data_IF_324607978484
#
_entry.id   IF_324607978484
#
_cell.length_a   1.000
_cell.length_b   1.000
_cell.length_c   1.000
_cell.angle_alpha   90.00
_cell.angle_beta   90.00
_cell.angle_gamma   90.00
#
_symmetry.space_group_name_H-M   'P 1'
#
loop_
_entity.id
_entity.type
_entity.pdbx_description
1 polymer ?
#
# COMPACT_ATOMS: atom_id res chain seq x y z
N UNK A 1 2.23 7.31 -7.93
CA UNK A 1 2.21 8.30 -6.58
C UNK A 1 2.84 8.01 -5.16
N UNK A 2 3.64 9.08 -4.56
CA UNK A 2 4.37 8.96 -3.30
C UNK A 2 3.06 9.19 -2.02
N UNK A 3 3.65 9.13 -0.80
CA UNK A 3 2.32 9.14 0.75
C UNK A 3 3.75 9.69 1.23
N UNK A 4 3.69 11.25 1.00
CA UNK A 4 5.25 11.66 2.22
C UNK A 4 5.15 11.52 3.38
N UNK A 5 5.61 11.52 4.62
CA UNK A 5 5.19 11.37 6.00
C UNK A 5 6.70 12.03 6.47
N UNK A 6 5.97 13.20 7.13
CA UNK A 6 6.98 14.03 7.73
C UNK A 6 6.77 14.50 8.91
N UNK A 7 7.81 14.31 10.04
CA UNK A 7 7.71 14.36 11.51
C UNK A 7 7.43 16.25 11.69
N UNK A 8 6.96 16.20 12.70
CA UNK A 8 6.58 17.90 13.30
C UNK A 8 7.48 18.52 14.12
N UNK A 9 8.06 17.78 14.77
CA UNK A 9 8.96 18.26 15.30
C UNK A 9 10.46 17.25 16.10
N UNK A 10 10.84 16.98 14.79
CA UNK A 10 11.95 15.71 14.56
C UNK A 10 12.84 15.54 15.85
N UNK A 11 13.43 14.99 16.47
CA UNK A 11 14.20 14.79 17.64
C UNK A 11 15.48 14.14 17.41
N UNK A 12 15.47 14.08 16.10
CA UNK A 12 16.65 13.37 15.42
C UNK A 12 16.85 13.00 13.78
N UNK A 13 16.91 12.79 13.18
CA UNK A 13 17.35 12.21 11.22
C UNK A 13 16.16 11.48 11.17
N UNK A 14 15.99 10.06 11.86
CA UNK A 14 14.84 9.19 11.35
C UNK A 14 14.14 10.13 11.12
N UNK A 15 13.38 11.40 12.43
CA UNK A 15 11.89 11.41 12.59
C UNK A 15 11.71 12.60 11.44
N UNK A 16 12.78 12.93 10.49
CA UNK A 16 12.73 13.98 9.81
C UNK A 16 11.42 13.95 8.52
N UNK A 17 11.59 12.29 8.07
CA UNK A 17 11.12 12.34 7.20
C UNK A 17 11.18 10.90 6.93
N UNK A 18 9.58 9.90 6.50
CA UNK A 18 9.44 8.60 6.13
C UNK A 18 9.21 8.46 4.82
N UNK A 19 9.99 8.18 3.94
CA UNK A 19 9.57 7.60 2.66
C UNK A 19 8.93 6.52 2.57
N UNK A 20 7.99 6.58 1.65
CA UNK A 20 6.81 5.16 1.49
C UNK A 20 6.01 5.57 0.33
N UNK A 21 5.92 4.70 -1.04
CA UNK A 21 4.75 4.70 -1.89
C UNK A 21 3.90 4.49 -1.47
N UNK A 22 2.82 4.94 -2.33
CA UNK A 22 0.80 4.60 -2.03
C UNK A 22 1.27 2.99 -1.96
N UNK A 23 1.99 2.21 -2.83
CA UNK A 23 1.31 0.74 -2.32
C UNK A 23 2.11 0.10 -1.53
N UNK A 24 3.33 0.72 -0.68
CA UNK A 24 3.64 -0.09 0.84
C UNK A 24 2.93 0.81 1.62
N UNK A 25 2.66 2.20 1.71
CA UNK A 25 1.96 2.80 2.55
C UNK A 25 0.41 2.24 2.99
N UNK A 26 -0.40 2.06 2.03
CA UNK A 26 -2.06 1.69 2.61
C UNK A 26 -2.15 0.21 3.44
N UNK A 27 -1.08 -0.66 2.85
CA UNK A 27 -0.65 -1.64 4.22
C UNK A 27 -0.02 -1.84 5.33
N UNK A 28 0.48 -0.52 5.66
CA UNK A 28 1.05 -0.47 6.76
C UNK A 28 0.20 0.48 7.39
N UNK A 29 -0.44 1.47 6.76
CA UNK A 29 -1.60 1.86 7.45
C UNK A 29 -2.58 1.06 8.05
N UNK A 30 -3.33 0.40 7.02
CA UNK A 30 -3.86 -0.84 7.58
C UNK A 30 -3.32 -1.49 8.98
N UNK A 31 -2.06 -2.00 8.81
CA UNK A 31 -1.78 -2.82 10.12
C UNK A 31 -1.68 -2.01 10.98
N UNK A 32 -1.04 -0.42 10.84
CA UNK A 32 -1.11 0.39 12.42
C UNK A 32 -2.86 0.64 12.76
N UNK A 33 -3.60 0.61 12.38
CA UNK A 33 -5.14 0.57 12.81
C UNK A 33 -5.80 -0.77 13.40
N UNK A 34 -5.24 -1.55 12.81
CA UNK A 34 -5.26 -3.11 13.09
C UNK A 34 -4.42 -2.50 14.34
N UNK A 35 -3.42 -2.59 15.24
CA UNK A 35 -2.50 -3.03 16.09
C UNK A 35 -2.98 -2.16 17.11
N UNK A 36 -3.23 -0.71 16.48
CA UNK A 36 -3.38 0.35 17.60
C UNK A 36 -4.85 1.21 17.28
N UNK A 37 -5.81 0.67 16.95
CA UNK A 37 -6.86 1.29 16.84
C UNK A 37 -7.78 2.44 17.29
N UNK A 38 -7.35 2.53 19.25
CA UNK A 38 -7.82 3.79 19.70
C UNK A 38 -6.33 4.52 19.54
N UNK A 39 -5.27 4.92 19.07
CA UNK A 39 -4.23 5.40 18.95
C UNK A 39 -4.44 5.98 17.62
N UNK A 40 -4.92 4.76 16.66
CA UNK A 40 -4.71 5.21 15.34
C UNK A 40 -6.25 5.88 14.97
N UNK A 41 -7.43 6.25 16.03
CA UNK A 41 -8.90 6.84 15.65
C UNK A 41 -8.36 8.71 15.86
N UNK A 42 -7.01 8.86 16.36
CA UNK A 42 -6.96 10.95 16.26
C UNK A 42 -6.17 10.95 14.77
N UNK A 43 -5.64 9.92 13.74
CA UNK A 43 -5.85 10.28 12.54
C UNK A 43 -6.58 9.95 12.04
N UNK A 44 -7.79 10.76 10.97
CA UNK A 44 -8.99 10.19 10.14
C UNK A 44 -8.49 10.01 8.80
N UNK A 45 -7.18 10.51 8.12
CA UNK A 45 -6.75 10.57 6.83
C UNK A 45 -5.77 9.46 6.64
N UNK A 46 -5.84 8.84 6.97
CA UNK A 46 -4.33 7.49 6.91
C UNK A 46 -3.92 7.57 5.41
N UNK A 47 -5.25 7.66 4.41
CA UNK A 47 -4.45 6.82 3.22
C UNK A 47 -4.87 8.36 2.03
N UNK A 48 -5.15 9.33 2.76
CA UNK A 48 -4.55 10.72 1.77
C UNK A 48 -3.48 11.39 2.46
N UNK A 49 -3.48 12.61 1.47
CA UNK A 49 -2.47 13.55 1.45
C UNK A 49 -2.79 14.68 2.26
N UNK A 50 -3.20 14.92 3.10
CA UNK A 50 -4.47 16.19 3.77
C UNK A 50 -4.41 16.65 4.38
N UNK A 51 -2.64 16.55 4.87
CA UNK A 51 -1.61 16.81 6.09
C UNK A 51 -2.05 16.11 7.69
N UNK A 52 -2.66 15.02 7.79
CA UNK A 52 -3.24 14.42 9.24
C UNK A 52 -2.15 13.90 9.53
N UNK A 53 -2.54 13.46 10.65
CA UNK A 53 -1.20 12.38 11.37
C UNK A 53 -1.46 12.76 12.90
N UNK A 54 -0.92 12.06 13.91
CA UNK A 54 -0.83 11.73 15.18
C UNK A 54 0.48 12.98 15.75
N UNK A 55 -0.13 13.57 17.35
CA UNK A 55 0.90 13.87 17.55
C UNK A 55 1.67 13.48 18.37
N UNK A 56 2.71 13.63 19.38
CA UNK A 56 3.94 13.05 19.77
C UNK A 56 3.05 12.49 20.49
N UNK A 57 2.76 12.20 21.79
CA UNK A 57 2.26 11.29 22.16
C UNK A 57 1.65 10.13 21.49
N UNK A 58 0.77 10.35 20.80
CA UNK A 58 0.20 9.27 19.85
C UNK A 58 1.16 8.07 18.90
N UNK A 59 2.10 9.03 18.26
CA UNK A 59 3.12 8.98 17.72
C UNK A 59 3.84 7.94 18.44
N UNK A 60 4.67 8.31 19.69
CA UNK A 60 5.47 7.43 20.16
C UNK A 60 4.95 6.22 20.86
N UNK A 61 3.35 6.07 21.62
CA UNK A 61 2.52 5.22 21.89
C UNK A 61 2.23 4.05 20.26
N UNK A 62 2.33 4.41 19.54
CA UNK A 62 2.09 3.77 18.40
C UNK A 62 3.22 2.77 17.87
N UNK A 63 4.88 3.69 18.24
CA UNK A 63 5.66 2.65 17.99
C UNK A 63 6.00 1.84 18.86
N UNK A 64 5.26 1.75 20.10
CA UNK A 64 5.80 1.07 20.72
C UNK A 64 5.02 -0.45 20.64
N UNK A 65 3.75 0.24 20.70
CA UNK A 65 2.28 -1.29 20.25
C UNK A 65 3.13 -1.73 18.63
N UNK A 66 3.77 -0.90 17.41
CA UNK A 66 4.27 -2.02 16.70
C UNK A 66 5.53 -2.69 16.72
N UNK A 67 6.27 -1.74 18.14
CA UNK A 67 7.59 -2.53 18.43
C UNK A 67 7.25 -4.38 19.00
N UNK A 68 6.38 -3.92 19.75
CA UNK A 68 5.86 -5.32 20.70
C UNK A 68 5.41 -5.87 19.73
N UNK A 69 4.52 -6.05 18.78
CA UNK A 69 3.91 -6.71 17.57
C UNK A 69 5.40 -7.72 16.84
N UNK A 70 6.20 -6.60 16.64
CA UNK A 70 7.76 -7.35 16.19
C UNK A 70 8.12 -7.93 17.19
N UNK A 71 8.59 -7.91 18.04
CA UNK A 71 9.23 -8.37 18.96
C UNK A 71 8.40 -9.53 19.57
N UNK A 72 7.44 -9.78 19.27
CA UNK A 72 6.34 -11.33 19.79
C UNK A 72 6.12 -12.24 18.64
N UNK A 73 6.73 -11.50 17.16
CA UNK A 73 7.02 -12.13 16.07
C UNK A 73 5.56 -12.39 15.27
N UNK A 74 4.68 -11.48 15.62
CA UNK A 74 3.17 -11.26 15.19
C UNK A 74 3.31 -10.32 13.77
N UNK A 75 3.85 -9.65 13.64
CA UNK A 75 4.40 -8.71 12.20
C UNK A 75 4.56 -9.36 11.37
N UNK A 76 5.91 -10.61 11.92
CA UNK A 76 6.12 -11.09 10.76
C UNK A 76 5.13 -12.56 9.98
N UNK A 77 4.38 -13.06 10.94
CA UNK A 77 3.19 -14.33 11.00
C UNK A 77 1.87 -13.13 9.82
N UNK A 78 1.61 -11.78 10.49
CA UNK A 78 0.72 -11.22 9.19
C UNK A 78 1.30 -10.82 8.38
N UNK A 79 2.83 -10.61 7.96
CA UNK A 79 3.52 -10.21 6.55
C UNK A 79 3.00 -11.70 5.68
N UNK A 80 3.92 -13.08 6.35
CA UNK A 80 3.70 -13.99 5.57
C UNK A 80 1.98 -14.51 5.49
N UNK A 81 1.31 -14.27 5.87
CA UNK A 81 -0.74 -14.54 5.76
C UNK A 81 -0.61 -13.44 4.93
N UNK A 82 -0.30 -12.57 4.67
CA UNK A 82 -0.26 -11.25 4.16
C UNK A 82 -0.14 -11.63 2.40
N UNK A 83 1.31 -11.81 2.15
CA UNK A 83 1.67 -12.52 1.18
C UNK A 83 1.60 -13.50 0.57
N UNK A 84 0.57 -14.35 1.12
CA UNK A 84 -0.18 -15.87 0.84
C UNK A 84 -1.07 -15.38 0.28
N UNK A 85 -2.02 -14.93 0.91
CA UNK A 85 -3.33 -13.49 -0.12
C UNK A 85 -3.01 -13.25 -1.26
N UNK A 86 -2.22 -12.25 -1.25
CA UNK A 86 -1.71 -11.76 -2.37
C UNK A 86 -1.47 -13.04 -3.83
N UNK A 87 -1.11 -14.03 -3.30
CA UNK A 87 -0.40 -14.77 -4.34
C UNK A 87 -1.63 -15.46 -4.61
N UNK A 88 -2.45 -16.20 -3.68
CA UNK A 88 -3.78 -17.07 -3.58
C UNK A 88 -5.24 -16.01 -4.58
N UNK A 89 -4.72 -14.46 -4.22
CA UNK A 89 -5.77 -13.97 -4.73
C UNK A 89 -6.35 -14.05 -6.49
N UNK A 90 -7.65 -14.50 -7.20
CA UNK A 90 -8.19 -15.03 -8.07
C UNK A 90 -7.75 -14.20 -9.14
N UNK A 91 -7.26 -13.82 -10.13
CA UNK A 91 -7.61 -13.35 -11.50
C UNK A 91 -9.23 -12.84 -11.69
N UNK A 92 -8.70 -11.60 -11.91
CA UNK A 92 -9.81 -10.79 -12.12
C UNK A 92 -10.45 -10.30 -13.79
N UNK A 93 -11.84 -10.48 -14.58
CA UNK A 93 -11.98 -10.70 -16.02
C UNK A 93 -11.14 -8.87 -16.38
N UNK A 94 -10.23 -8.98 -16.90
CA UNK A 94 -9.55 -7.34 -17.80
C UNK A 94 -11.05 -7.03 -18.27
N UNK A 95 -11.28 -6.03 -17.54
CA UNK A 95 -12.27 -4.93 -17.86
C UNK A 95 -12.11 -3.92 -19.10
N UNK A 96 -11.04 -4.01 -20.28
CA UNK A 96 -10.82 -3.47 -21.27
C UNK A 96 -11.55 -4.35 -22.76
N UNK A 97 -11.25 -5.88 -22.16
CA UNK A 97 -11.91 -7.13 -23.11
C UNK A 97 -13.11 -7.82 -22.62
N UNK A 98 -13.30 -7.73 -21.24
CA UNK A 98 -14.48 -8.42 -20.57
C UNK A 98 -14.06 -9.69 -20.87
N UNK A 99 -12.81 -10.57 -20.38
CA UNK A 99 -12.89 -11.76 -19.82
C UNK A 99 -12.35 -12.51 -21.33
N UNK A 100 -12.41 -11.43 -22.74
CA UNK A 100 -12.28 -12.01 -23.86
C UNK A 100 -10.89 -12.33 -24.42
N UNK A 101 -9.89 -11.68 -23.75
CA UNK A 101 -8.65 -11.62 -24.18
C UNK A 101 -8.37 -10.71 -25.55
N UNK A 102 -9.26 -10.35 -26.00
CA UNK A 102 -9.34 -9.50 -27.32
C UNK A 102 -10.64 -8.42 -27.64
N UNK A 103 -10.06 -7.32 -28.06
CA UNK A 103 -10.51 -6.14 -28.16
C UNK A 103 -11.39 -6.15 -29.54
N UNK A 104 -12.87 -5.59 -29.76
CA UNK A 104 -13.32 -5.20 -30.71
C UNK A 104 -12.45 -4.38 -31.65
N UNK A 105 -12.62 -3.51 -32.73
CA UNK A 105 -11.74 -3.16 -33.72
C UNK A 105 -13.14 -1.40 -33.52
N UNK A 106 -12.84 -0.89 -32.83
CA UNK A 106 -13.15 0.56 -32.90
C UNK A 106 -11.57 1.46 -31.90
N UNK A 107 -11.73 2.68 -33.08
CA UNK A 107 -11.22 2.75 -34.06
C UNK A 107 -10.11 2.53 -34.31
N UNK A 108 -9.61 2.76 -35.80
CA UNK A 108 -8.34 2.46 -36.43
C UNK A 108 -7.71 3.37 -36.58
N UNK A 109 -6.70 3.90 -35.27
CA UNK A 109 -5.40 4.60 -35.52
C UNK A 109 -4.47 3.78 -34.80
N UNK A 110 -3.46 3.39 -35.30
CA UNK A 110 -2.22 2.67 -35.03
C UNK A 110 -2.84 1.36 -34.62
N UNK A 111 -3.51 0.35 -35.87
CA UNK A 111 -3.68 -1.01 -35.62
C UNK A 111 -2.75 -2.05 -36.68
N UNK A 112 -1.83 -2.44 -36.11
CA UNK A 112 -1.29 -3.44 -36.37
C UNK A 112 -1.87 -4.36 -37.20
N UNK A 113 -1.69 -5.30 -38.44
CA UNK A 113 -3.13 -6.57 -39.13
C UNK A 113 -3.56 -7.16 -38.31
N UNK A 114 -4.82 -6.89 -38.44
CA UNK A 114 -5.85 -7.50 -37.73
C UNK A 114 -5.47 -9.25 -38.32
N UNK A 115 -6.01 -9.85 -37.03
CA UNK A 115 -6.04 -11.38 -37.37
C UNK A 115 -7.46 -11.44 -37.18
N UNK A 116 -7.98 -12.63 -37.67
CA UNK A 116 -9.82 -13.17 -37.60
C UNK A 116 -9.97 -13.41 -35.80
N UNK A 117 -10.90 -12.90 -35.46
CA UNK A 117 -11.58 -12.59 -33.87
C UNK A 117 -11.06 -11.29 -33.69
N UNK A 118 -10.30 -10.61 -33.88
CA UNK A 118 -9.77 -9.08 -33.35
C UNK A 118 -8.56 -8.65 -32.99
N UNK A 119 -8.44 -7.55 -32.23
CA UNK A 119 -6.52 -7.07 -32.18
C UNK A 119 -6.54 -7.86 -30.58
N UNK A 120 -5.31 -8.22 -30.25
CA UNK A 120 -4.57 -8.55 -28.57
C UNK A 120 -5.04 -7.39 -28.14
N UNK A 121 -5.71 -7.49 -26.85
CA UNK A 121 -5.90 -7.12 -25.65
C UNK A 121 -4.49 -6.51 -25.17
N UNK A 122 -4.31 -5.34 -25.20
CA UNK A 122 -2.76 -4.92 -24.41
C UNK A 122 -2.75 -4.62 -23.32
N UNK A 123 -4.02 -4.61 -22.28
CA UNK A 123 -4.07 -4.94 -21.15
C UNK A 123 -3.55 -6.00 -20.27
N UNK A 124 -4.51 -7.01 -20.76
CA UNK A 124 -4.15 -8.27 -20.31
C UNK A 124 -3.14 -9.35 -21.36
N UNK A 125 -2.53 -8.53 -22.13
CA UNK A 125 -1.99 -9.72 -23.33
C UNK A 125 -2.38 -10.83 -23.62
N UNK A 126 -3.65 -10.64 -24.19
CA UNK A 126 -4.26 -12.03 -24.75
C UNK A 126 -5.24 -13.06 -23.97
N UNK A 127 -4.65 -12.66 -22.29
CA UNK A 127 -5.25 -14.01 -21.22
C UNK A 127 -6.40 -13.51 -20.94
N UNK A 128 -6.71 -12.41 -21.03
CA UNK A 128 -8.41 -12.05 -20.79
C UNK A 128 -8.68 -11.59 -19.49
N UNK A 129 -7.44 -12.46 -18.21
CA UNK A 129 -8.03 -12.15 -17.01
C UNK A 129 -6.47 -11.00 -16.46
N UNK A 130 -6.53 -10.56 -15.52
CA UNK A 130 -5.64 -9.60 -15.37
C UNK A 130 -5.04 -9.99 -13.19
N UNK A 131 -4.21 -10.39 -13.11
CA UNK A 131 -4.03 -9.74 -11.45
C UNK A 131 -4.84 -8.90 -10.76
N UNK A 132 -5.68 -8.94 -9.55
CA UNK A 132 -6.22 -7.31 -9.12
C UNK A 132 -5.23 -6.36 -8.87
N UNK A 133 -5.78 -5.90 -8.69
CA UNK A 133 -5.03 -4.12 -8.24
C UNK A 133 -4.16 -4.07 -6.79
N UNK A 134 -5.26 -4.88 -6.05
CA UNK A 134 -4.98 -5.43 -4.62
C UNK A 134 -3.97 -5.68 -4.32
N UNK A 135 -3.49 -7.12 -5.44
CA UNK A 135 -2.25 -7.47 -5.08
C UNK A 135 -0.86 -7.05 -5.37
N UNK A 136 -1.14 -5.67 -5.71
CA UNK A 136 0.59 -4.90 -6.22
C UNK A 136 0.92 -4.01 -4.68
N UNK A 137 0.21 -4.42 -3.56
CA UNK A 137 0.37 -3.37 -2.53
C UNK A 137 1.00 -4.46 -1.40
N UNK A 138 2.60 -4.46 -1.36
CA UNK A 138 3.63 -5.08 -0.57
C UNK A 138 3.64 -5.02 0.89
N UNK A 139 3.32 -5.70 2.08
CA UNK A 139 3.76 -5.32 3.56
C UNK A 139 4.80 -6.32 4.02
N UNK A 140 5.72 -5.74 4.71
CA UNK A 140 7.04 -6.29 5.27
C UNK A 140 7.17 -5.69 6.73
N UNK A 141 7.91 -6.83 7.20
CA UNK A 141 8.23 -6.33 8.73
C UNK A 141 9.43 -5.04 8.72
N UNK A 142 10.14 -5.44 7.94
CA UNK A 142 11.70 -4.16 7.78
C UNK A 142 10.49 -2.81 7.56
N UNK A 143 9.62 -2.94 7.09
CA UNK A 143 8.85 -1.23 6.43
C UNK A 143 7.98 -1.44 7.96
N UNK A 144 7.66 -1.90 8.66
CA UNK A 144 7.12 -1.19 9.57
C UNK A 144 8.20 -1.25 11.18
N UNK A 145 9.48 -1.91 11.07
CA UNK A 145 10.42 -1.29 12.05
C UNK A 145 11.06 0.13 11.50
N UNK A 146 11.39 0.26 10.35
CA UNK A 146 11.80 1.90 9.90
C UNK A 146 10.38 2.67 10.23
N UNK A 147 9.33 2.41 10.13
CA UNK A 147 8.08 3.67 10.52
C UNK A 147 8.17 3.15 11.79
N UNK A 148 8.28 2.46 12.55
CA UNK A 148 7.69 2.48 14.20
C UNK A 148 9.58 3.34 14.69
N UNK A 149 10.54 3.52 13.99
CA UNK A 149 12.12 4.06 14.70
C UNK A 149 11.81 5.64 14.19
N UNK A 150 11.10 5.79 13.10
CA UNK A 150 10.34 7.29 12.71
C UNK A 150 9.62 7.86 13.58
N UNK A 151 8.60 7.00 13.96
CA UNK A 151 7.57 7.40 14.86
C UNK A 151 8.37 7.75 16.21
N UNK A 152 9.13 7.00 16.66
CA UNK A 152 9.95 7.42 18.02
C UNK A 152 10.31 9.20 17.73
N UNK A 153 10.98 8.97 16.91
CA UNK A 153 11.81 10.63 16.78
C UNK A 153 11.31 11.94 16.06
N UNK A 154 9.99 10.98 15.63
CA UNK A 154 8.87 12.26 14.76
C UNK A 154 8.40 13.74 15.52
N UNK A 155 8.02 13.92 17.03
CA UNK A 155 7.47 14.45 17.27
C UNK A 155 5.85 14.50 16.69
N UNK A 156 5.97 13.26 16.36
CA UNK A 156 4.07 13.33 15.86
C UNK A 156 4.03 13.59 14.44
N UNK A 157 3.77 13.22 13.28
CA UNK A 157 4.06 13.47 11.99
C UNK A 157 2.63 13.58 11.39
N UNK A 158 2.64 14.46 10.18
CA UNK A 158 1.25 14.70 8.79
C UNK A 158 1.83 13.80 7.75
N UNK A 159 1.00 13.77 7.17
CA UNK A 159 0.92 12.74 5.91
C UNK A 159 0.74 14.29 4.54
N UNK A 160 1.68 14.17 3.57
CA UNK A 160 1.64 15.62 2.92
C UNK A 160 1.12 15.17 1.23
#
# INVERSE_FOLDING_TARGET
>A
MGMDICGRNPTGEPGQYFRNNVWWWHPLADYCTTVAPDICAACRYWHSNDRDGLDAADAFALAEALQREIDAGRTETYARRYASDQELMPDEPCNICAGTGMRTPRPHRGADALKEGGIKCNKCQGAGYVRPWASHYPFSTENVAAFAAFLRESGGFSIL
#
